data_IF_457695897790
#
_entry.id   IF_457695897790
#
_cell.length_a   1.000
_cell.length_b   1.000
_cell.length_c   1.000
_cell.angle_alpha   90.00
_cell.angle_beta   90.00
_cell.angle_gamma   90.00
#
_symmetry.space_group_name_H-M   'P 1'
#
loop_
_entity.id
_entity.type
_entity.pdbx_description
1 polymer ?
#
# COMPACT_ATOMS: atom_id res chain seq x y z
N UNK A 1 30.23 2.54 -10.46
CA UNK A 1 29.40 3.64 -10.39
C UNK A 1 28.08 3.20 -9.59
N UNK A 2 27.47 2.58 -8.70
CA UNK A 2 26.06 3.01 -8.38
C UNK A 2 25.11 3.93 -9.30
N UNK A 3 24.06 3.55 -10.30
CA UNK A 3 23.18 4.21 -10.26
C UNK A 3 22.61 4.84 -9.11
N UNK A 4 22.89 5.72 -9.04
CA UNK A 4 21.87 6.47 -8.16
C UNK A 4 20.34 6.62 -8.63
N UNK A 5 19.76 5.78 -7.91
CA UNK A 5 18.28 5.44 -8.36
C UNK A 5 16.87 6.15 -7.62
N UNK A 6 16.92 7.12 -8.85
CA UNK A 6 15.72 7.87 -8.32
C UNK A 6 13.98 7.51 -7.29
N UNK A 7 14.08 7.88 -6.24
CA UNK A 7 12.94 7.55 -5.68
C UNK A 7 11.35 7.62 -6.93
N UNK A 8 11.59 8.46 -7.79
CA UNK A 8 10.45 9.02 -8.30
C UNK A 8 10.55 7.53 -9.57
N UNK A 9 11.34 7.26 -9.91
CA UNK A 9 11.08 5.80 -10.57
C UNK A 9 10.48 4.65 -10.17
N UNK A 10 11.23 4.50 -9.43
CA UNK A 10 10.35 3.66 -7.77
C UNK A 10 8.66 3.80 -7.90
N UNK A 11 8.56 4.65 -7.50
CA UNK A 11 6.99 5.15 -7.61
C UNK A 11 6.16 5.09 -8.39
N UNK A 12 6.59 5.39 -9.98
CA UNK A 12 6.05 5.23 -11.30
C UNK A 12 6.41 3.74 -11.34
N UNK A 13 7.16 2.64 -11.08
CA UNK A 13 6.62 1.55 -11.13
C UNK A 13 5.72 1.01 -10.39
N UNK A 14 5.76 1.38 -8.93
CA UNK A 14 4.38 1.17 -7.72
C UNK A 14 3.60 1.51 -8.92
N UNK A 15 3.05 2.66 -8.80
CA UNK A 15 1.80 3.50 -9.55
C UNK A 15 1.39 2.62 -10.78
N UNK A 16 2.48 2.04 -12.09
CA UNK A 16 1.98 1.45 -12.91
C UNK A 16 1.50 -0.10 -12.17
N UNK A 17 2.19 -0.72 -10.97
CA UNK A 17 1.51 -2.00 -10.54
C UNK A 17 0.19 -1.56 -9.99
N UNK A 18 0.32 -0.87 -9.21
CA UNK A 18 -1.23 -0.40 -8.52
C UNK A 18 -2.25 -0.25 -9.39
N UNK A 19 -1.85 0.24 -10.83
CA UNK A 19 -3.03 0.27 -11.93
C UNK A 19 -3.47 -0.83 -12.81
N UNK A 20 -2.59 -1.91 -12.36
CA UNK A 20 -2.52 -3.42 -13.09
C UNK A 20 -4.16 -4.12 -12.63
N UNK A 21 -5.05 -4.77 -14.00
CA UNK A 21 -5.80 -4.94 -13.32
C UNK A 21 -6.13 -6.04 -12.63
N UNK A 22 -5.24 -6.78 -12.44
CA UNK A 22 -5.22 -7.56 -10.81
C UNK A 22 -5.23 -7.16 -9.67
N UNK A 23 -4.61 -6.18 -9.74
CA UNK A 23 -4.77 -5.19 -8.29
C UNK A 23 -6.28 -3.79 -8.20
N UNK A 24 -6.62 -3.95 -9.41
CA UNK A 24 -7.89 -2.68 -9.49
C UNK A 24 -9.18 -3.49 -9.30
N UNK A 25 -9.06 -4.47 -9.81
CA UNK A 25 -10.35 -5.62 -10.03
C UNK A 25 -10.78 -6.24 -8.79
N UNK A 26 -11.59 -6.10 -7.77
CA UNK A 26 -12.22 -6.88 -6.50
C UNK A 26 -12.04 -8.17 -6.83
N UNK A 27 -13.09 -8.55 -7.47
CA UNK A 27 -12.78 -10.24 -8.46
C UNK A 27 -11.59 -11.40 -8.03
N UNK A 28 -10.94 -10.30 -8.86
CA UNK A 28 -9.39 -10.73 -9.50
C UNK A 28 -8.49 -10.72 -8.23
N UNK A 29 -8.94 -9.67 -7.59
CA UNK A 29 -8.26 -9.67 -6.47
C UNK A 29 -8.47 -10.94 -5.37
N UNK A 30 -9.95 -10.91 -5.39
CA UNK A 30 -10.10 -12.04 -4.43
C UNK A 30 -9.86 -13.39 -4.82
N UNK A 31 -9.73 -13.85 -6.01
CA UNK A 31 -9.01 -14.88 -6.64
C UNK A 31 -7.48 -15.37 -6.19
N UNK A 32 -7.07 -13.89 -6.25
CA UNK A 32 -4.99 -13.83 -5.63
C UNK A 32 -5.48 -14.14 -4.68
N UNK A 33 -6.56 -13.62 -3.70
CA UNK A 33 -6.11 -13.70 -1.67
C UNK A 33 -6.73 -15.29 -1.66
N UNK A 34 -7.75 -16.11 -2.78
CA UNK A 34 -8.03 -17.50 -2.39
C UNK A 34 -6.40 -18.41 -2.42
N UNK A 35 -5.93 -18.03 -3.88
CA UNK A 35 -4.60 -18.55 -3.78
C UNK A 35 -3.42 -18.63 -3.13
N UNK A 36 -3.38 -17.67 -2.76
CA UNK A 36 -2.45 -17.54 -1.30
C UNK A 36 -2.50 -17.80 -0.58
N UNK A 37 -3.94 -18.20 0.60
CA UNK A 37 -4.52 -18.35 1.40
C UNK A 37 -4.55 -20.11 1.59
N UNK A 38 -4.87 -20.91 -0.30
CA UNK A 38 -5.33 -21.87 0.16
C UNK A 38 -3.24 -22.40 -0.13
N UNK A 39 -2.43 -21.80 -0.09
CA UNK A 39 -1.39 -22.52 -0.42
C UNK A 39 -1.01 -22.24 1.11
N UNK A 40 -1.02 -21.14 1.97
CA UNK A 40 -0.29 -21.54 3.27
C UNK A 40 -1.09 -22.39 4.15
N UNK A 41 -2.55 -22.44 4.07
CA UNK A 41 -3.11 -23.29 4.88
C UNK A 41 -3.59 -24.46 5.17
N UNK A 42 -3.04 -25.50 4.33
CA UNK A 42 -2.73 -27.09 4.03
C UNK A 42 -3.72 -28.12 4.54
N UNK A 43 -5.45 -27.31 4.76
CA UNK A 43 -6.26 -27.54 5.14
C UNK A 43 -7.52 -27.16 4.86
N UNK A 44 -8.51 -28.23 4.11
CA UNK A 44 -9.91 -27.76 3.65
C UNK A 44 -11.15 -27.57 4.80
N UNK A 45 -11.27 -26.03 5.14
CA UNK A 45 -12.47 -26.07 5.73
C UNK A 45 -13.53 -25.27 5.66
N UNK A 46 -14.67 -25.45 4.35
CA UNK A 46 -15.01 -24.62 3.60
C UNK A 46 -15.73 -23.67 3.88
N UNK A 47 -16.36 -23.68 4.97
CA UNK A 47 -16.86 -22.44 5.66
C UNK A 47 -16.67 -21.33 5.93
N UNK A 48 -15.18 -21.48 7.21
CA UNK A 48 -14.94 -20.38 7.71
C UNK A 48 -13.64 -19.43 6.80
N UNK A 49 -13.09 -20.67 5.15
CA UNK A 49 -12.55 -19.64 4.56
C UNK A 49 -13.18 -18.92 3.26
N UNK A 50 -14.68 -18.77 3.34
CA UNK A 50 -14.78 -17.51 2.53
C UNK A 50 -15.29 -16.29 3.07
N UNK A 51 -15.53 -16.96 3.99
CA UNK A 51 -15.81 -15.37 5.38
C UNK A 51 -14.59 -14.25 5.46
N UNK A 52 -13.37 -15.04 5.72
CA UNK A 52 -12.01 -14.91 5.77
C UNK A 52 -11.16 -14.03 4.14
N UNK A 53 -11.62 -14.91 3.51
CA UNK A 53 -11.11 -14.44 2.40
C UNK A 53 -12.60 -13.24 1.60
N UNK A 54 -13.25 -13.05 2.17
CA UNK A 54 -13.92 -11.79 1.41
C UNK A 54 -13.75 -10.56 2.69
N UNK A 55 -13.64 -10.94 3.76
CA UNK A 55 -12.81 -9.92 4.81
C UNK A 55 -11.70 -9.31 4.50
N UNK A 56 -10.43 -10.42 4.23
CA UNK A 56 -9.15 -10.11 3.28
C UNK A 56 -9.01 -9.24 2.35
N UNK A 57 -9.95 -9.65 1.54
CA UNK A 57 -10.05 -9.22 0.00
C UNK A 57 -10.47 -7.35 0.16
N UNK A 58 -11.69 -7.23 1.23
CA UNK A 58 -11.89 -5.87 1.59
C UNK A 58 -10.72 -5.12 2.19
N UNK A 59 -9.63 -5.44 3.04
CA UNK A 59 -8.66 -5.31 4.01
C UNK A 59 -7.57 -4.78 3.03
N UNK A 60 -7.41 -5.55 1.98
CA UNK A 60 -5.97 -5.54 1.00
C UNK A 60 -6.85 -4.81 -0.20
N UNK A 61 -7.88 -4.22 -0.34
CA UNK A 61 -8.56 -3.37 -1.39
C UNK A 61 -8.31 -2.16 -0.88
N UNK A 62 -9.26 -2.21 0.52
CA UNK A 62 -9.01 -0.75 1.25
C UNK A 62 -7.37 -0.56 1.14
N UNK A 63 -6.55 -0.88 1.53
CA UNK A 63 -4.83 -0.81 1.94
C UNK A 63 -4.35 -0.49 0.14
N UNK A 64 -4.35 -1.21 -0.78
CA UNK A 64 -4.46 -0.52 -2.11
C UNK A 64 -4.98 0.74 -2.27
N UNK A 65 -6.20 0.82 -2.11
CA UNK A 65 -6.75 2.37 -2.16
C UNK A 65 -5.99 3.22 -1.71
N UNK A 66 -5.50 3.26 -0.01
CA UNK A 66 -5.02 4.04 0.29
C UNK A 66 -3.25 3.87 -0.39
N UNK A 67 -2.55 3.27 -0.93
CA UNK A 67 -1.33 3.16 -1.65
C UNK A 67 -1.59 3.96 -2.72
N UNK A 68 -3.12 4.12 -3.76
CA UNK A 68 -3.15 4.96 -4.86
C UNK A 68 -3.53 6.06 -4.36
N UNK A 69 -4.14 6.67 -3.47
CA UNK A 69 -4.27 7.91 -2.74
C UNK A 69 -3.16 8.96 -3.29
N UNK A 70 -1.71 8.06 -2.72
CA UNK A 70 -0.69 8.93 -2.19
C UNK A 70 0.21 9.11 -3.85
N UNK A 71 -0.81 8.89 -4.43
CA UNK A 71 -0.23 8.94 -5.87
C UNK A 71 -0.08 10.85 -6.09
N UNK A 72 0.86 11.29 -6.35
CA UNK A 72 0.65 13.03 -6.22
C UNK A 72 0.56 13.37 -8.43
N UNK A 73 -0.35 12.87 -8.92
CA UNK A 73 -0.53 13.31 -10.01
C UNK A 73 -1.04 15.03 -10.27
N UNK A 74 -0.02 15.49 -10.94
CA UNK A 74 -0.06 16.93 -11.15
C UNK A 74 -1.41 17.68 -11.86
N UNK A 75 -2.57 17.21 -12.24
CA UNK A 75 -3.59 17.36 -12.58
C UNK A 75 -4.50 17.73 -11.89
N UNK A 76 -4.52 19.46 -11.60
CA UNK A 76 -5.83 19.95 -11.19
C UNK A 76 -6.51 19.73 -11.98
N UNK A 77 -7.76 19.26 -11.74
CA UNK A 77 -9.31 18.82 -12.16
C UNK A 77 -9.97 18.26 -11.22
N UNK A 78 -11.28 19.05 -11.00
CA UNK A 78 -12.59 18.56 -9.79
C UNK A 78 -12.93 17.11 -10.52
N UNK A 79 -13.02 16.29 -10.25
CA UNK A 79 -14.35 15.48 -10.66
C UNK A 79 -14.31 14.19 -9.60
N UNK A 80 -15.40 14.20 -8.40
CA UNK A 80 -16.40 13.71 -8.04
C UNK A 80 -15.83 11.85 -7.32
N UNK A 81 -15.11 12.41 -5.64
CA UNK A 81 -15.81 11.41 -5.22
C UNK A 81 -15.60 11.94 -3.78
N UNK A 82 -16.01 11.82 -2.83
CA UNK A 82 -16.92 12.38 -1.86
C UNK A 82 -15.48 12.60 -0.96
N UNK A 83 -15.27 13.32 -0.03
CA UNK A 83 -13.93 14.21 0.77
C UNK A 83 -14.33 13.12 2.06
N UNK A 84 -13.76 11.68 2.18
CA UNK A 84 -13.68 10.59 3.26
C UNK A 84 -12.30 10.29 3.51
N UNK A 85 -11.08 11.31 2.71
CA UNK A 85 -10.19 10.65 3.46
C UNK A 85 -9.12 12.39 3.31
N UNK A 86 -8.67 12.54 4.08
CA UNK A 86 -7.47 13.72 3.93
C UNK A 86 -7.09 13.87 3.27
N UNK A 87 -6.71 14.53 2.32
CA UNK A 87 -5.01 14.50 1.46
C UNK A 87 -4.12 14.44 1.75
N UNK A 88 -3.43 14.04 1.05
CA UNK A 88 -1.38 13.96 1.75
C UNK A 88 -1.07 14.69 1.38
N UNK A 89 -0.28 15.32 2.37
CA UNK A 89 0.59 16.58 2.32
C UNK A 89 1.79 16.50 2.09
N UNK A 90 2.75 16.56 1.34
CA UNK A 90 4.13 16.44 1.07
C UNK A 90 5.28 17.15 2.58
N UNK A 91 5.81 16.37 3.13
CA UNK A 91 6.44 17.08 4.72
C UNK A 91 7.84 17.00 3.52
N UNK A 92 8.54 15.87 2.95
CA UNK A 92 10.16 15.84 2.55
C UNK A 92 10.00 15.26 1.12
N UNK A 93 10.84 15.75 0.34
CA UNK A 93 10.57 14.93 -0.85
C UNK A 93 12.65 15.26 -1.10
N UNK A 94 12.81 13.90 -1.37
CA UNK A 94 14.64 13.68 -2.30
C UNK A 94 14.41 12.94 -2.54
N UNK A 95 16.12 12.45 -2.95
CA UNK A 95 16.15 11.32 -3.89
C UNK A 95 15.66 10.05 -3.36
N UNK A 96 15.94 9.71 -2.22
CA UNK A 96 15.73 8.46 -1.53
C UNK A 96 14.72 8.24 -1.15
N UNK A 97 13.90 9.19 -0.27
CA UNK A 97 12.72 9.01 0.35
C UNK A 97 11.84 10.36 0.61
N UNK A 98 10.68 9.66 0.56
CA UNK A 98 9.79 10.83 0.52
C UNK A 98 8.62 10.16 1.86
N UNK A 99 8.08 12.16 2.65
CA UNK A 99 7.58 11.63 3.67
C UNK A 99 6.12 12.53 3.38
N UNK A 100 4.82 11.46 3.66
CA UNK A 100 3.99 12.47 3.41
C UNK A 100 2.89 12.39 4.69
N UNK A 101 1.86 13.71 5.09
CA UNK A 101 0.99 13.48 6.45
C UNK A 101 -0.41 13.60 5.72
N UNK A 102 -0.69 13.00 6.64
CA UNK A 102 -2.43 13.45 6.60
C UNK A 102 -2.86 13.85 8.23
N UNK A 103 -4.10 14.68 8.10
CA UNK A 103 -4.80 14.95 9.72
C UNK A 103 -5.55 13.77 9.71
N UNK A 104 -5.52 13.46 11.17
CA UNK A 104 -6.60 11.89 11.48
C UNK A 104 -7.80 12.69 11.44
N UNK A 105 -8.68 12.30 11.69
CA UNK A 105 -10.10 12.32 11.84
C UNK A 105 -10.73 13.57 12.67
N UNK A 106 -11.61 14.50 12.33
CA UNK A 106 -11.54 15.90 13.00
C UNK A 106 -12.20 15.46 14.60
N UNK A 107 -11.31 15.98 15.33
CA UNK A 107 -11.51 16.17 17.09
C UNK A 107 -10.29 15.36 18.01
N UNK A 108 -9.48 14.42 16.59
CA UNK A 108 -8.47 13.23 17.09
C UNK A 108 -6.95 14.40 16.84
N UNK A 109 -6.39 14.21 18.14
CA UNK A 109 -4.78 14.83 17.92
C UNK A 109 -3.91 13.94 16.96
N UNK A 110 -4.30 12.80 16.85
CA UNK A 110 -3.47 11.96 15.80
C UNK A 110 -3.76 12.15 14.54
N UNK A 111 -2.52 11.99 13.79
CA UNK A 111 -2.12 12.09 12.30
C UNK A 111 -1.29 10.70 11.57
N UNK A 112 -1.77 10.72 10.72
CA UNK A 112 -1.09 9.63 9.86
C UNK A 112 -0.08 9.82 8.91
N UNK A 113 1.33 9.59 8.84
CA UNK A 113 2.60 9.95 8.00
C UNK A 113 2.88 8.43 7.59
N UNK A 114 3.09 8.76 6.40
CA UNK A 114 4.05 7.73 5.32
C UNK A 114 5.30 8.20 4.70
N UNK A 115 5.73 7.32 4.88
CA UNK A 115 7.07 7.38 4.56
C UNK A 115 7.43 6.20 3.58
N UNK A 116 8.24 6.39 2.33
CA UNK A 116 8.40 5.55 1.09
C UNK A 116 9.98 5.60 0.86
N UNK A 117 10.50 4.71 0.47
CA UNK A 117 11.87 4.89 0.17
C UNK A 117 12.12 3.72 -0.45
N UNK A 118 13.60 3.32 -0.94
CA UNK A 118 13.83 2.00 -1.31
C UNK A 118 15.04 1.39 -0.37
N UNK A 119 15.09 0.06 -0.39
CA UNK A 119 15.91 -0.59 0.23
C UNK A 119 17.10 -1.23 -0.72
N UNK A 120 17.85 -0.92 -0.66
CA UNK A 120 18.88 -2.07 -1.24
C UNK A 120 19.06 -3.28 -0.43
N UNK A 121 18.69 -4.37 -0.36
CA UNK A 121 18.16 -5.48 0.19
C UNK A 121 17.32 -6.42 0.15
N UNK A 122 18.00 -7.89 0.52
CA UNK A 122 16.91 -8.97 0.38
C UNK A 122 15.56 -8.33 1.15
N UNK A 123 14.16 -8.81 0.74
CA UNK A 123 12.90 -8.70 1.15
C UNK A 123 13.19 -8.90 2.53
N UNK A 124 13.25 -10.17 2.94
CA UNK A 124 13.67 -11.04 3.94
C UNK A 124 14.70 -10.76 4.87
N UNK A 125 15.71 -9.97 4.78
CA UNK A 125 16.29 -8.79 5.90
C UNK A 125 15.57 -8.02 5.94
N UNK A 126 14.96 -6.77 4.99
CA UNK A 126 14.25 -6.01 5.85
C UNK A 126 13.09 -6.20 6.68
N UNK A 127 12.05 -7.85 6.28
CA UNK A 127 11.43 -7.67 7.08
C UNK A 127 12.16 -7.89 8.85
N UNK A 128 12.83 -8.76 9.04
CA UNK A 128 13.56 -8.81 10.31
C UNK A 128 13.77 -7.55 10.98
N UNK A 129 14.55 -6.52 10.42
CA UNK A 129 15.01 -5.25 11.24
C UNK A 129 13.95 -4.10 11.32
N UNK A 130 12.49 -4.30 10.26
CA UNK A 130 11.40 -3.74 10.88
C UNK A 130 10.15 -3.82 12.15
N UNK A 131 10.66 -5.03 12.30
CA UNK A 131 9.56 -6.03 13.40
C UNK A 131 10.60 -5.51 14.29
N UNK A 132 11.53 -5.58 14.58
CA UNK A 132 12.72 -4.96 16.04
C UNK A 132 12.42 -3.36 16.14
N UNK A 133 11.67 -2.66 15.55
CA UNK A 133 11.52 -1.31 15.15
C UNK A 133 10.03 -0.82 14.99
N UNK A 134 8.95 -1.29 15.38
CA UNK A 134 7.71 -1.37 15.34
C UNK A 134 7.29 -0.27 13.91
N UNK A 135 8.31 -0.80 12.83
CA UNK A 135 7.55 0.23 11.55
C UNK A 135 6.89 -1.35 10.90
N UNK A 136 5.53 -0.55 10.65
CA UNK A 136 4.79 -2.05 9.01
C UNK A 136 5.15 -1.72 8.47
N UNK A 137 6.37 -2.51 7.79
CA UNK A 137 6.96 -2.59 6.60
C UNK A 137 6.22 -3.26 5.41
N UNK A 138 5.14 -2.69 4.59
CA UNK A 138 4.20 -4.09 3.71
C UNK A 138 5.56 -3.88 2.58
N UNK A 139 6.19 -4.85 2.73
CA UNK A 139 6.48 -5.88 1.50
C UNK A 139 6.39 -6.42 1.20
N UNK A 140 5.28 -6.17 -0.21
CA UNK A 140 4.48 -7.21 -0.76
C UNK A 140 5.13 -7.78 -1.96
#
# INVERSE_FOLDING_TARGET
MEKKQNITQYRERLDKTLASPDLKNKEILKTLIQKQLCHSSGQELEGCKEKVIETRTVEVSNFLDMLRSTSISDSQGPETCEPSHGEWKLKQDNEQFRVMYREGPQGTPFHTLLSEGYVDGPVDVCKSYCNNHNFLCPCL
#
